data_IF_845013530091
#
_entry.id   IF_845013530091
#
_cell.length_a   1.000
_cell.length_b   1.000
_cell.length_c   1.000
_cell.angle_alpha   90.00
_cell.angle_beta   90.00
_cell.angle_gamma   90.00
#
_symmetry.space_group_name_H-M   'P 1'
#
loop_
_entity.id
_entity.type
_entity.pdbx_description
1 polymer ?
#
# COMPACT_ATOMS: atom_id res chain seq x y z
N UNK A 1 -22.64 16.60 70.70
CA UNK A 1 -23.19 17.53 70.28
C UNK A 1 -24.59 17.93 70.77
N UNK A 2 -24.87 18.80 70.89
CA UNK A 2 -25.89 19.57 72.18
C UNK A 2 -26.91 20.02 70.89
N UNK A 3 -28.50 19.85 71.25
CA UNK A 3 -29.42 20.79 70.28
C UNK A 3 -29.16 22.30 70.94
N UNK A 4 -28.53 23.04 70.32
CA UNK A 4 -28.74 24.71 70.62
C UNK A 4 -29.86 24.96 71.65
N UNK A 5 -32.01 24.60 71.24
CA UNK A 5 -32.70 24.89 71.35
C UNK A 5 -33.00 24.12 72.70
N UNK A 6 -33.76 22.74 72.49
CA UNK A 6 -33.81 22.24 73.92
C UNK A 6 -32.48 21.19 74.19
N UNK A 7 -31.75 21.66 74.55
CA UNK A 7 -30.46 20.88 74.92
C UNK A 7 -30.44 19.34 74.84
N UNK A 8 -31.02 18.67 74.16
CA UNK A 8 -31.47 17.47 73.71
C UNK A 8 -29.84 16.91 73.07
N UNK A 9 -29.30 15.38 73.47
CA UNK A 9 -28.11 14.93 72.78
C UNK A 9 -28.45 14.08 71.61
N UNK A 10 -30.09 13.68 71.55
CA UNK A 10 -30.18 13.07 70.23
C UNK A 10 -30.30 14.10 68.95
N UNK A 11 -29.23 13.37 68.15
CA UNK A 11 -29.40 13.95 67.23
C UNK A 11 -28.64 12.67 66.15
N UNK A 12 -29.46 13.47 64.68
CA UNK A 12 -29.83 12.46 64.16
C UNK A 12 -29.26 13.27 62.62
N UNK A 13 -28.58 12.13 61.45
CA UNK A 13 -28.26 12.67 60.36
C UNK A 13 -28.99 12.64 59.54
N UNK A 14 -29.93 13.28 58.67
CA UNK A 14 -30.93 12.90 57.46
C UNK A 14 -29.85 12.89 56.24
N UNK A 15 -29.29 12.16 55.28
CA UNK A 15 -28.99 11.74 54.75
C UNK A 15 -29.47 12.23 53.03
N UNK A 16 -31.23 12.25 53.38
CA UNK A 16 -31.96 12.86 51.72
C UNK A 16 -31.86 14.19 51.86
N UNK A 17 -31.79 14.79 52.91
CA UNK A 17 -31.69 16.39 53.02
C UNK A 17 -30.50 16.58 53.39
N UNK A 18 -29.41 15.90 53.53
CA UNK A 18 -27.81 16.56 54.25
C UNK A 18 -28.16 17.14 55.29
N UNK A 19 -28.86 16.89 56.16
CA UNK A 19 -28.94 17.80 57.33
C UNK A 19 -28.75 16.76 58.67
N UNK A 20 -27.88 17.29 59.45
CA UNK A 20 -28.31 17.38 61.52
C UNK A 20 -29.13 17.76 61.73
N UNK A 21 -30.12 17.01 62.57
CA UNK A 21 -31.29 17.62 62.75
C UNK A 21 -31.36 16.81 64.10
N UNK A 22 -32.21 17.70 65.09
CA UNK A 22 -32.30 17.18 66.43
C UNK A 22 -33.59 16.68 66.80
N UNK A 23 -33.93 15.22 67.32
CA UNK A 23 -35.02 14.44 67.06
C UNK A 23 -36.15 14.69 67.82
N UNK A 24 -35.50 15.27 68.93
CA UNK A 24 -36.93 15.43 70.46
C UNK A 24 -37.39 17.12 69.69
N UNK A 25 -36.72 17.76 68.77
CA UNK A 25 -37.26 19.07 68.59
C UNK A 25 -37.26 19.60 67.18
N UNK A 26 -36.65 18.72 66.27
CA UNK A 26 -36.56 18.95 64.86
C UNK A 26 -35.91 20.71 64.33
N UNK A 27 -35.24 20.56 64.89
CA UNK A 27 -34.17 21.92 64.72
C UNK A 27 -32.82 21.56 64.08
N UNK A 28 -32.73 22.14 63.00
CA UNK A 28 -31.51 21.58 61.69
C UNK A 28 -30.24 22.14 62.74
N UNK A 29 -29.58 22.16 63.26
CA UNK A 29 -28.45 22.15 63.40
C UNK A 29 -27.20 22.40 62.66
N UNK A 30 -26.98 21.89 61.22
CA UNK A 30 -25.99 22.12 60.42
C UNK A 30 -26.28 20.97 59.24
N UNK A 31 -25.57 21.27 57.90
CA UNK A 31 -25.80 20.86 56.74
C UNK A 31 -24.16 20.26 56.29
N UNK A 32 -24.61 18.71 56.18
CA UNK A 32 -24.03 18.02 55.71
C UNK A 32 -23.12 18.27 54.34
N UNK A 33 -22.26 18.77 54.04
CA UNK A 33 -21.51 19.16 52.64
C UNK A 33 -20.65 18.06 52.53
N UNK A 34 -20.98 17.10 51.50
CA UNK A 34 -20.59 15.83 50.83
C UNK A 34 -19.54 16.82 49.60
N UNK A 35 -18.09 17.04 49.86
CA UNK A 35 -17.55 17.56 48.81
C UNK A 35 -17.11 16.01 48.06
N UNK A 36 -18.24 16.02 46.88
CA UNK A 36 -17.30 15.25 45.86
C UNK A 36 -15.87 15.46 45.36
N UNK A 37 -15.35 14.97 46.08
CA UNK A 37 -13.65 15.14 45.53
C UNK A 37 -13.73 14.38 44.55
N UNK A 38 -14.23 14.86 42.82
CA UNK A 38 -13.69 14.36 41.90
C UNK A 38 -12.62 14.75 41.64
N UNK A 39 -11.25 14.09 41.35
CA UNK A 39 -10.35 14.24 41.64
C UNK A 39 -9.84 15.16 40.06
N UNK A 40 -10.17 16.31 39.85
CA UNK A 40 -10.12 17.58 38.84
C UNK A 40 -8.64 17.88 38.99
N UNK A 41 -7.87 17.43 39.82
CA UNK A 41 -6.25 18.12 40.16
C UNK A 41 -5.41 17.65 39.15
N UNK A 42 -5.69 17.37 38.42
CA UNK A 42 -5.19 16.63 37.05
C UNK A 42 -5.47 17.86 35.82
N UNK A 43 -6.30 18.10 35.73
CA UNK A 43 -6.75 19.46 34.49
C UNK A 43 -7.24 20.84 34.75
N UNK A 44 -7.03 21.34 35.72
CA UNK A 44 -7.46 22.73 36.26
C UNK A 44 -6.53 23.51 35.05
N UNK A 45 -5.20 22.95 34.67
CA UNK A 45 -4.24 24.02 33.39
C UNK A 45 -4.99 24.36 31.97
N UNK A 46 -6.06 23.26 31.72
CA UNK A 46 -6.72 22.81 30.44
C UNK A 46 -7.73 22.92 30.37
N UNK A 47 -7.81 24.34 29.73
CA UNK A 47 -9.48 24.44 29.10
C UNK A 47 -9.81 23.36 27.93
N UNK A 48 -11.21 23.45 27.66
CA UNK A 48 -11.32 22.61 26.54
C UNK A 48 -10.92 23.23 25.01
N UNK A 49 -10.41 22.09 24.20
CA UNK A 49 -9.47 22.52 23.56
C UNK A 49 -10.88 23.54 22.78
N UNK A 50 -10.27 24.76 22.34
CA UNK A 50 -10.62 25.11 21.20
C UNK A 50 -10.70 24.81 20.06
N UNK A 51 -11.79 24.97 19.39
CA UNK A 51 -12.54 24.38 17.80
C UNK A 51 -11.09 24.36 16.94
N UNK A 52 -10.28 25.33 17.22
CA UNK A 52 -8.85 25.68 16.42
C UNK A 52 -8.28 25.05 16.47
N UNK A 53 -7.58 24.41 18.16
CA UNK A 53 -7.00 23.09 18.30
C UNK A 53 -7.32 21.78 18.18
N UNK A 54 -8.58 21.86 18.36
CA UNK A 54 -9.14 20.09 17.62
C UNK A 54 -8.98 20.14 16.30
N UNK A 55 -9.21 21.24 15.05
CA UNK A 55 -8.61 20.83 13.87
C UNK A 55 -7.22 20.96 13.79
N UNK A 56 -6.26 21.60 14.54
CA UNK A 56 -4.71 21.23 14.68
C UNK A 56 -4.08 20.20 14.97
N UNK A 57 -5.09 19.76 16.25
CA UNK A 57 -4.51 18.41 16.83
C UNK A 57 -4.84 16.82 15.71
N UNK A 58 -6.58 17.20 14.61
CA UNK A 58 -6.69 15.98 13.62
C UNK A 58 -5.49 16.61 12.61
N UNK A 59 -5.13 17.33 12.37
CA UNK A 59 -3.87 17.64 10.88
C UNK A 59 -3.10 17.09 11.43
N UNK A 60 -2.70 17.21 13.09
CA UNK A 60 -1.41 16.47 13.35
C UNK A 60 -1.41 15.25 13.36
N UNK A 61 -2.86 14.18 14.15
CA UNK A 61 -2.91 12.96 13.80
C UNK A 61 -2.93 12.28 12.45
N UNK A 62 -3.65 12.87 11.14
CA UNK A 62 -3.31 12.97 9.99
C UNK A 62 -2.02 12.94 9.43
N UNK A 63 -1.23 13.89 9.74
CA UNK A 63 0.06 13.99 9.15
C UNK A 63 1.37 12.79 10.24
N UNK A 64 1.06 12.58 11.39
CA UNK A 64 2.01 11.78 11.81
C UNK A 64 1.35 10.27 11.60
N UNK A 65 -0.13 9.87 11.08
CA UNK A 65 -0.34 8.69 10.42
C UNK A 65 0.22 8.37 9.12
N UNK A 66 -0.01 9.39 8.64
CA UNK A 66 0.60 9.54 6.78
C UNK A 66 2.19 9.27 6.77
N UNK A 67 2.73 9.95 7.92
CA UNK A 67 4.48 9.71 8.18
C UNK A 67 4.65 7.98 8.95
N UNK A 68 3.71 7.65 9.35
CA UNK A 68 3.77 6.17 9.94
C UNK A 68 3.77 5.03 8.55
N UNK A 69 2.39 5.80 7.86
CA UNK A 69 2.50 4.50 6.98
C UNK A 69 3.32 4.80 6.10
N UNK A 70 4.25 5.49 5.59
CA UNK A 70 5.21 6.10 4.62
C UNK A 70 6.36 5.49 4.73
N UNK A 71 6.56 5.30 6.16
CA UNK A 71 7.67 4.70 6.96
C UNK A 71 7.68 3.11 6.83
N UNK A 72 6.45 3.18 6.80
CA UNK A 72 5.96 0.97 6.86
C UNK A 72 6.78 0.73 5.54
N UNK A 73 5.96 1.58 4.28
CA UNK A 73 6.22 1.17 2.46
C UNK A 73 7.64 1.42 2.43
N UNK A 74 9.13 2.23 3.09
CA UNK A 74 10.04 2.42 2.87
C UNK A 74 10.63 1.16 3.51
N UNK A 75 10.52 0.85 4.53
CA UNK A 75 11.06 -0.34 5.77
C UNK A 75 10.85 -1.44 4.76
N UNK A 76 10.10 -1.78 4.30
CA UNK A 76 9.58 -2.63 3.45
C UNK A 76 9.87 -2.93 2.40
N UNK A 77 10.29 -1.78 1.74
CA UNK A 77 10.84 -1.75 0.41
C UNK A 77 12.04 -2.02 0.53
N UNK A 78 13.06 -1.58 1.77
CA UNK A 78 14.02 -1.87 2.27
C UNK A 78 14.59 -3.54 2.51
N UNK A 79 13.72 -4.17 2.68
CA UNK A 79 13.40 -5.24 3.21
C UNK A 79 13.72 -6.25 1.70
N UNK A 80 13.30 -5.74 0.84
CA UNK A 80 12.57 -6.70 -0.39
C UNK A 80 14.35 -5.95 -1.53
N UNK A 81 14.79 -4.99 -1.31
CA UNK A 81 15.56 -4.49 -2.21
C UNK A 81 16.71 -5.11 -1.19
N UNK A 82 17.24 -5.33 -0.23
CA UNK A 82 18.38 -6.10 0.11
C UNK A 82 18.42 -7.40 0.06
N UNK A 83 17.19 -8.13 -0.31
CA UNK A 83 16.78 -9.50 -1.06
C UNK A 83 17.50 -9.82 -2.42
N UNK A 84 17.33 -8.65 -2.80
CA UNK A 84 17.43 -8.25 -4.91
C UNK A 84 18.52 -8.85 -4.81
N UNK A 85 18.38 -9.80 -6.34
CA UNK A 85 19.99 -9.85 -6.80
C UNK A 85 20.28 -9.09 -7.78
N UNK A 86 21.95 -9.53 -8.38
CA UNK A 86 22.57 -8.35 -8.82
C UNK A 86 21.38 -8.26 -10.32
N UNK A 87 21.75 -6.87 -10.61
CA UNK A 87 20.45 -6.09 -11.83
C UNK A 87 19.04 -6.34 -12.01
N UNK A 88 18.80 -7.37 -10.88
CA UNK A 88 17.46 -7.23 -9.67
C UNK A 88 16.91 -5.75 -9.33
N UNK A 89 15.69 -5.06 -9.46
CA UNK A 89 15.39 -3.95 -8.99
C UNK A 89 13.61 -4.14 -8.27
N UNK A 90 13.31 -3.69 -7.38
CA UNK A 90 12.07 -4.02 -6.33
C UNK A 90 11.36 -2.64 -7.43
N UNK A 91 10.04 -2.98 -7.97
CA UNK A 91 9.31 -2.41 -8.66
C UNK A 91 8.65 -2.10 -7.37
N UNK A 92 8.67 -0.43 -7.13
CA UNK A 92 7.99 -0.13 -5.86
C UNK A 92 6.16 -0.09 -6.05
N UNK A 93 5.56 0.46 -6.92
CA UNK A 93 4.26 0.23 -8.14
C UNK A 93 3.74 -1.08 -7.21
N UNK A 94 4.46 -2.06 -7.89
CA UNK A 94 3.79 -3.80 -7.60
C UNK A 94 4.08 -4.06 -6.39
N UNK A 95 4.88 -3.57 -5.66
CA UNK A 95 5.17 -3.86 -4.05
C UNK A 95 4.03 -3.00 -3.01
N UNK A 96 3.63 -1.68 -3.48
CA UNK A 96 2.31 -0.93 -3.22
C UNK A 96 1.00 -1.76 -3.50
N UNK A 97 1.09 -2.13 -4.56
CA UNK A 97 -0.15 -2.59 -4.95
C UNK A 97 -0.60 -3.95 -4.05
N UNK A 98 0.40 -4.70 -4.03
CA UNK A 98 0.34 -5.78 -3.24
C UNK A 98 -0.14 -6.10 -1.48
N UNK A 99 0.41 -4.47 -1.26
CA UNK A 99 0.21 -3.96 -0.17
C UNK A 99 -0.98 -4.09 0.46
N UNK A 100 -1.81 -3.46 -0.87
CA UNK A 100 -2.83 -2.90 -0.52
C UNK A 100 -3.88 -3.80 -1.23
N UNK A 101 -3.49 -4.92 -1.03
CA UNK A 101 -4.80 -6.31 -1.78
C UNK A 101 -4.99 -6.05 -3.34
N UNK A 102 -4.49 -4.94 -4.03
CA UNK A 102 -4.27 -4.48 -5.41
C UNK A 102 -3.22 -5.11 -6.45
N UNK A 103 -3.52 -6.58 -6.76
CA UNK A 103 -2.84 -7.08 -7.49
C UNK A 103 -1.84 -8.64 -7.21
N UNK A 104 -1.17 -8.88 -7.99
CA UNK A 104 -0.65 -9.78 -8.22
C UNK A 104 1.16 -9.24 -9.15
N UNK A 105 1.34 -8.63 -9.19
CA UNK A 105 2.26 -7.84 -10.19
C UNK A 105 3.78 -8.58 -9.60
N UNK A 106 4.95 -8.91 -10.81
CA UNK A 106 5.98 -9.65 -10.11
C UNK A 106 6.48 -8.24 -9.42
N UNK A 107 6.88 -8.12 -8.07
CA UNK A 107 7.75 -7.06 -7.15
C UNK A 107 9.02 -6.69 -7.76
N UNK A 108 9.52 -8.25 -8.55
CA UNK A 108 11.17 -7.88 -8.87
C UNK A 108 11.53 -8.26 -10.15
N UNK A 109 11.86 -6.65 -11.27
CA UNK A 109 12.20 -6.80 -12.35
C UNK A 109 13.55 -6.52 -12.43
N UNK A 110 14.50 -6.40 -13.38
CA UNK A 110 15.51 -6.48 -14.60
C UNK A 110 15.63 -4.81 -14.03
N UNK A 111 16.48 -4.29 -13.75
CA UNK A 111 17.22 -2.98 -14.01
C UNK A 111 16.80 -2.43 -15.44
N UNK A 112 17.16 -3.18 -16.18
CA UNK A 112 16.53 -2.74 -17.37
C UNK A 112 15.50 -2.20 -18.65
N UNK A 113 14.25 -3.19 -17.46
CA UNK A 113 13.10 -2.95 -18.16
C UNK A 113 12.01 -2.01 -18.59
N UNK A 114 12.42 -0.92 -17.22
CA UNK A 114 11.95 0.48 -17.42
C UNK A 114 12.49 0.82 -18.54
N UNK A 115 13.66 1.34 -19.16
CA UNK A 115 14.29 1.94 -20.43
C UNK A 115 13.78 0.34 -21.64
N UNK A 116 13.53 -0.54 -21.27
CA UNK A 116 13.15 -1.55 -22.09
C UNK A 116 11.34 -0.90 -23.00
N UNK A 117 10.74 -0.75 -21.98
CA UNK A 117 9.34 -0.26 -21.78
C UNK A 117 9.24 0.99 -22.32
N UNK A 118 9.70 1.85 -22.16
CA UNK A 118 10.41 3.52 -23.10
C UNK A 118 10.46 2.75 -24.36
N UNK A 119 11.20 2.07 -25.26
CA UNK A 119 11.95 1.98 -26.41
C UNK A 119 10.19 1.33 -26.55
N UNK A 120 9.51 0.43 -25.85
CA UNK A 120 8.87 -0.83 -26.68
C UNK A 120 7.36 1.35 -27.33
N UNK A 121 7.27 1.41 -26.20
CA UNK A 121 6.25 2.65 -26.38
C UNK A 121 6.46 3.37 -27.35
N UNK A 122 7.69 3.83 -28.09
CA UNK A 122 8.29 4.56 -29.09
C UNK A 122 8.00 3.64 -30.42
N UNK A 123 8.01 2.75 -30.42
CA UNK A 123 8.16 1.67 -31.45
C UNK A 123 6.56 0.79 -31.84
N UNK A 124 5.80 1.50 -32.81
CA UNK A 124 4.63 0.82 -32.94
C UNK A 124 4.62 -0.87 -33.35
N UNK A 125 5.68 -0.84 -34.29
CA UNK A 125 5.43 -2.22 -34.61
C UNK A 125 5.82 -3.40 -33.37
N UNK A 126 6.63 -3.09 -32.90
CA UNK A 126 7.05 -3.39 -31.33
C UNK A 126 6.17 -4.08 -30.74
N UNK A 127 5.42 -2.77 -30.41
CA UNK A 127 3.97 -2.99 -30.04
C UNK A 127 3.04 -4.02 -30.20
N UNK A 128 2.51 -4.27 -31.82
CA UNK A 128 1.53 -5.36 -32.30
C UNK A 128 2.48 -6.46 -32.18
N UNK A 129 3.39 -6.73 -32.22
CA UNK A 129 4.32 -8.03 -32.47
C UNK A 129 4.19 -8.59 -30.98
N UNK A 130 4.38 -7.42 -30.14
CA UNK A 130 4.08 -7.89 -28.41
C UNK A 130 2.43 -8.47 -28.53
N UNK A 131 1.51 -8.03 -28.97
CA UNK A 131 0.19 -8.27 -28.97
C UNK A 131 -0.32 -9.07 -29.53
N UNK A 132 0.30 -10.09 -30.73
CA UNK A 132 0.67 -11.20 -30.99
C UNK A 132 1.27 -11.92 -30.32
N UNK A 133 2.05 -11.85 -29.97
CA UNK A 133 3.01 -13.14 -29.10
C UNK A 133 2.07 -13.47 -27.81
N UNK A 134 1.42 -12.31 -27.27
CA UNK A 134 0.51 -12.29 -25.94
C UNK A 134 -0.82 -13.21 -25.93
N UNK A 135 -0.68 -13.65 -27.42
CA UNK A 135 -2.45 -14.45 -27.97
C UNK A 135 -1.24 -16.14 -27.56
N UNK A 136 0.48 -15.85 -27.82
CA UNK A 136 0.82 -17.91 -27.58
C UNK A 136 0.72 -17.93 -26.10
N UNK A 137 -0.13 -18.96 -25.37
CA UNK A 137 0.11 -18.96 -24.20
C UNK A 137 1.43 -19.41 -23.37
N UNK A 138 2.32 -19.79 -24.26
CA UNK A 138 3.58 -20.42 -24.31
C UNK A 138 4.63 -19.24 -24.17
N UNK A 139 4.32 -18.12 -24.94
CA UNK A 139 5.03 -17.34 -25.34
C UNK A 139 4.92 -15.88 -24.12
N UNK A 140 3.52 -15.88 -23.92
CA UNK A 140 2.44 -15.17 -23.29
C UNK A 140 2.81 -15.03 -21.46
N UNK A 141 4.09 -16.52 -21.03
CA UNK A 141 3.89 -16.66 -19.95
C UNK A 141 5.57 -16.10 -19.44
N UNK A 142 6.35 -15.93 -20.94
CA UNK A 142 7.63 -15.05 -20.62
C UNK A 142 8.10 -13.62 -20.52
N UNK A 143 9.27 -13.54 -19.88
CA UNK A 143 9.70 -12.36 -19.03
C UNK A 143 9.25 -11.05 -20.01
N UNK A 144 9.51 -9.73 -19.69
CA UNK A 144 9.21 -8.77 -20.83
C UNK A 144 10.15 -8.92 -21.95
N UNK A 145 11.36 -9.12 -21.50
CA UNK A 145 12.57 -9.41 -21.81
C UNK A 145 12.57 -10.23 -22.86
N UNK A 146 12.27 -11.20 -22.64
CA UNK A 146 12.16 -12.62 -23.33
C UNK A 146 11.08 -12.09 -24.67
N UNK A 147 9.79 -11.30 -24.35
CA UNK A 147 8.68 -11.60 -25.08
C UNK A 147 9.60 -10.25 -26.35
N UNK A 148 10.11 -9.35 -25.95
CA UNK A 148 10.56 -8.55 -26.87
C UNK A 148 11.98 -9.48 -27.92
N UNK A 149 12.76 -9.94 -27.02
CA UNK A 149 13.70 -10.67 -27.81
C UNK A 149 12.83 -11.43 -28.95
N UNK A 150 11.74 -12.33 -28.42
CA UNK A 150 10.89 -12.99 -29.90
C UNK A 150 10.04 -12.26 -30.66
N UNK A 151 10.15 -11.03 -30.22
CA UNK A 151 9.32 -9.89 -31.11
C UNK A 151 10.16 -9.63 -31.73
N UNK A 152 12.02 -9.18 -31.70
CA UNK A 152 12.59 -8.71 -32.38
C UNK A 152 12.99 -9.71 -33.89
N UNK A 153 13.33 -11.09 -33.04
CA UNK A 153 13.42 -12.33 -34.01
C UNK A 153 12.49 -12.81 -35.00
N UNK A 154 11.17 -12.55 -34.43
CA UNK A 154 10.11 -12.34 -35.63
C UNK A 154 10.03 -11.48 -36.43
N UNK A 155 10.22 -10.02 -36.27
CA UNK A 155 10.13 -9.11 -37.17
C UNK A 155 11.45 -9.73 -38.48
N UNK A 156 12.97 -10.04 -37.90
CA UNK A 156 13.56 -10.47 -38.71
C UNK A 156 13.01 -11.76 -39.37
N UNK A 157 12.26 -12.71 -39.00
CA UNK A 157 11.89 -13.56 -39.56
C UNK A 157 10.58 -13.21 -40.85
N UNK A 158 10.06 -12.36 -41.00
CA UNK A 158 8.76 -11.49 -41.29
C UNK A 158 9.39 -11.11 -42.38
N UNK A 159 10.65 -9.86 -42.57
CA UNK A 159 11.74 -9.81 -43.30
C UNK A 159 12.33 -10.65 -44.29
N UNK A 160 12.14 -11.83 -44.29
CA UNK A 160 13.28 -13.10 -44.76
C UNK A 160 14.26 -12.64 -44.07
N UNK A 161 14.73 -12.29 -42.84
CA UNK A 161 16.53 -12.03 -42.57
C UNK A 161 16.58 -13.05 -41.74
N UNK A 162 17.62 -13.49 -41.30
CA UNK A 162 18.38 -14.37 -40.26
C UNK A 162 18.43 -13.52 -39.02
N UNK A 163 18.04 -13.29 -37.89
CA UNK A 163 17.85 -12.51 -36.62
C UNK A 163 19.26 -12.90 -36.06
N UNK A 164 19.99 -11.00 -35.90
CA UNK A 164 20.97 -11.38 -35.46
C UNK A 164 21.20 -11.06 -33.97
N UNK A 165 21.57 -12.05 -33.33
CA UNK A 165 21.56 -12.56 -31.77
C UNK A 165 22.09 -11.73 -30.90
N UNK A 166 23.13 -11.21 -31.39
CA UNK A 166 24.55 -10.42 -30.93
C UNK A 166 23.42 -9.19 -30.44
N UNK A 167 22.86 -8.47 -31.88
CA UNK A 167 21.81 -6.94 -31.31
C UNK A 167 20.79 -7.29 -30.81
N UNK A 168 20.10 -8.62 -30.43
CA UNK A 168 19.27 -9.10 -30.14
C UNK A 168 19.35 -8.89 -28.65
N UNK A 169 20.41 -9.93 -28.07
CA UNK A 169 21.14 -10.02 -26.68
C UNK A 169 21.39 -8.77 -25.99
N UNK A 170 22.11 -7.38 -26.37
CA UNK A 170 22.35 -6.43 -26.16
C UNK A 170 21.46 -5.34 -26.01
N UNK A 171 20.12 -5.66 -27.42
CA UNK A 171 19.24 -4.73 -26.92
C UNK A 171 18.22 -5.47 -25.18
N UNK A 172 18.44 -6.98 -25.62
CA UNK A 172 17.19 -7.10 -23.96
C UNK A 172 17.93 -7.50 -22.71
N UNK A 173 18.99 -7.38 -23.19
CA UNK A 173 20.33 -7.46 -21.85
C UNK A 173 20.28 -9.37 -21.54
N UNK A 174 19.86 -10.38 -22.59
CA UNK A 174 19.74 -11.59 -22.19
C UNK A 174 21.22 -11.95 -22.93
N UNK A 175 21.79 -13.24 -21.94
CA UNK A 175 22.43 -13.82 -22.49
C UNK A 175 22.63 -14.47 -24.15
N UNK A 176 23.78 -14.58 -24.93
CA UNK A 176 23.11 -14.78 -26.29
C UNK A 176 22.68 -16.59 -26.73
N UNK A 177 23.07 -17.19 -25.57
CA UNK A 177 22.50 -18.52 -25.34
C UNK A 177 20.83 -18.83 -25.00
N UNK A 178 20.68 -17.82 -24.31
CA UNK A 178 19.09 -17.37 -24.04
C UNK A 178 18.50 -17.18 -25.02
N UNK A 179 19.14 -16.31 -26.17
CA UNK A 179 18.09 -15.99 -27.09
C UNK A 179 18.46 -17.14 -27.95
N UNK A 180 19.16 -17.86 -28.38
CA UNK A 180 19.09 -18.71 -29.26
C UNK A 180 17.91 -19.73 -28.47
N UNK A 181 18.18 -20.14 -27.49
CA UNK A 181 17.00 -20.71 -26.80
C UNK A 181 15.36 -20.32 -27.10
N UNK A 182 15.16 -19.08 -27.00
CA UNK A 182 14.09 -18.16 -27.42
C UNK A 182 14.01 -18.71 -28.96
N UNK A 183 15.18 -18.25 -29.43
CA UNK A 183 14.47 -18.45 -31.32
C UNK A 183 13.97 -20.01 -31.41
N UNK A 184 14.23 -21.07 -30.73
CA UNK A 184 13.87 -22.39 -31.50
C UNK A 184 12.57 -22.66 -30.37
N UNK A 185 12.22 -21.73 -29.60
CA UNK A 185 11.16 -21.82 -29.27
C UNK A 185 9.92 -20.98 -29.98
N UNK A 186 10.59 -19.99 -30.93
CA UNK A 186 9.85 -19.28 -31.78
C UNK A 186 9.68 -20.19 -32.72
N UNK A 187 10.85 -20.45 -33.63
CA UNK A 187 10.66 -21.12 -34.57
C UNK A 187 9.78 -22.51 -34.52
N UNK A 188 9.55 -23.40 -33.55
CA UNK A 188 8.57 -24.55 -33.10
C UNK A 188 7.15 -24.13 -32.81
N UNK A 189 6.78 -22.73 -33.13
CA UNK A 189 5.54 -22.00 -32.99
C UNK A 189 5.28 -21.04 -33.96
N UNK A 190 5.41 -21.33 -34.91
CA UNK A 190 5.66 -20.08 -36.07
C UNK A 190 4.44 -20.64 -36.52
N UNK A 191 4.35 -21.79 -37.19
CA UNK A 191 2.80 -22.00 -37.75
C UNK A 191 1.65 -21.41 -36.59
N UNK A 192 1.75 -21.50 -35.72
CA UNK A 192 0.44 -21.24 -34.59
C UNK A 192 0.31 -19.41 -34.38
N UNK A 193 1.78 -18.73 -34.93
CA UNK A 193 1.98 -17.27 -35.07
C UNK A 193 1.19 -16.95 -36.36
N UNK A 194 2.01 -17.98 -37.62
CA UNK A 194 1.37 -17.34 -38.56
C UNK A 194 -0.29 -16.98 -38.75
N UNK A 195 -0.83 -18.30 -38.24
CA UNK A 195 -2.64 -17.75 -37.96
C UNK A 195 -3.13 -16.50 -37.16
N UNK A 196 -2.36 -15.85 -36.23
CA UNK A 196 -2.79 -14.81 -35.55
C UNK A 196 -2.43 -13.77 -36.64
N UNK A 197 -1.40 -13.57 -37.19
CA UNK A 197 -0.86 -12.38 -38.39
C UNK A 197 -2.19 -12.66 -38.89
N UNK A 198 -2.69 -14.06 -39.65
CA UNK A 198 -3.53 -13.92 -40.86
C UNK A 198 -4.65 -13.93 -39.93
N UNK A 199 -5.47 -14.16 -39.27
CA UNK A 199 -6.34 -13.62 -38.46
C UNK A 199 -6.86 -12.13 -37.87
N UNK A 200 -5.47 -11.32 -38.14
CA UNK A 200 -5.63 -10.36 -37.57
C UNK A 200 -5.76 -9.20 -38.61
N UNK A 201 -5.39 -9.59 -40.04
CA UNK A 201 -5.53 -8.41 -41.20
C UNK A 201 -6.88 -9.12 -41.97
N UNK A 202 -7.72 -9.73 -41.59
CA UNK A 202 -8.99 -10.08 -41.44
C UNK A 202 -10.23 -8.59 -41.24
N UNK A 203 -9.42 -8.15 -40.07
CA UNK A 203 -10.42 -7.39 -39.61
C UNK A 203 -10.10 -5.74 -39.44
N UNK A 204 -9.15 -5.31 -40.82
CA UNK A 204 -9.25 -4.16 -41.30
C UNK A 204 -10.33 -4.00 -42.71
#
# INVERSE_FOLDING_TARGET
>A
MKCPICSSDTIVWDYYHGQVVCTNCGTVIDVVYIEYQYSVADNIGRGLPTVREGIARKKQREHSSRLRSQSREVKLYEVYARRARKDVIVNFEALKKRLYGEGKERIYIHKFEPKLREQINQDKELQQLLAIIDRDPLLASRTLRGKVAIALMLKYVLNNMEPDFDAISKFTSLSRTHVRRLYKQLHDRLHRIAMYIRGSCIRH
#
